data_IF_689275387512
#
_entry.id   IF_689275387512
#
_cell.length_a   1.000
_cell.length_b   1.000
_cell.length_c   1.000
_cell.angle_alpha   90.00
_cell.angle_beta   90.00
_cell.angle_gamma   90.00
#
_symmetry.space_group_name_H-M   'P 1'
#
loop_
_entity.id
_entity.type
_entity.pdbx_description
1 polymer ?
#
# COMPACT_ATOMS: atom_id res chain seq x y z
N UNK A 1 28.70 19.08 5.82
CA UNK A 1 27.90 20.22 6.62
C UNK A 1 28.15 20.64 8.22
N UNK A 2 27.98 19.22 8.63
CA UNK A 2 28.54 20.01 10.20
C UNK A 2 29.36 20.85 10.49
N UNK A 3 30.85 20.52 9.72
CA UNK A 3 32.13 21.08 9.84
C UNK A 3 32.34 22.35 9.73
N UNK A 4 31.48 22.65 8.33
CA UNK A 4 31.06 23.92 7.61
C UNK A 4 30.29 25.28 8.32
N UNK A 5 29.34 24.29 9.53
CA UNK A 5 28.68 25.39 10.36
C UNK A 5 29.36 26.24 11.54
N UNK A 6 30.43 24.89 11.80
CA UNK A 6 30.95 25.13 13.18
C UNK A 6 31.71 26.74 12.55
N UNK A 7 32.66 26.14 11.56
CA UNK A 7 33.58 27.43 11.17
C UNK A 7 33.19 28.85 10.43
N UNK A 8 31.92 28.49 10.24
CA UNK A 8 30.97 30.32 10.03
C UNK A 8 30.59 30.58 11.14
N UNK A 9 30.03 29.71 12.23
CA UNK A 9 29.90 30.08 13.39
C UNK A 9 30.96 31.04 14.32
N UNK A 10 31.86 30.19 14.35
CA UNK A 10 33.37 30.36 14.65
C UNK A 10 34.03 32.33 13.57
N UNK A 11 33.92 32.10 12.81
CA UNK A 11 34.21 33.86 12.06
C UNK A 11 32.82 34.67 12.81
N UNK A 12 31.75 34.40 12.93
CA UNK A 12 30.59 34.96 12.96
C UNK A 12 30.89 35.53 14.46
N UNK A 13 31.02 34.62 15.62
CA UNK A 13 31.10 34.99 16.65
C UNK A 13 32.22 36.16 16.94
N UNK A 14 33.64 35.93 15.92
CA UNK A 14 34.70 37.04 16.10
C UNK A 14 34.57 38.00 15.37
N UNK A 15 33.61 37.99 14.42
CA UNK A 15 33.22 39.73 13.77
C UNK A 15 32.52 40.15 14.46
N UNK A 16 31.53 40.11 15.17
CA UNK A 16 30.33 40.74 15.69
C UNK A 16 30.62 40.62 17.45
N UNK A 17 31.45 39.35 17.86
CA UNK A 17 31.74 39.90 19.19
C UNK A 17 30.01 39.27 20.21
N UNK A 18 29.23 38.86 19.36
CA UNK A 18 27.76 38.31 20.07
C UNK A 18 27.83 36.75 20.09
N UNK A 19 27.34 36.47 21.39
CA UNK A 19 27.75 34.66 21.81
C UNK A 19 26.47 34.16 21.20
N UNK A 20 25.24 34.97 20.96
CA UNK A 20 24.04 34.39 20.54
C UNK A 20 24.40 33.97 18.96
N UNK A 21 24.86 33.83 18.20
CA UNK A 21 25.21 32.76 17.55
C UNK A 21 24.82 31.31 17.79
N UNK A 22 25.59 30.81 18.42
CA UNK A 22 25.98 28.96 18.77
C UNK A 22 24.73 28.60 19.02
N UNK A 23 23.79 29.27 19.83
CA UNK A 23 22.81 28.70 20.22
C UNK A 23 21.79 28.93 18.90
N UNK A 24 21.50 29.70 18.19
CA UNK A 24 21.20 29.92 17.16
C UNK A 24 21.43 28.92 16.33
N UNK A 25 22.56 28.63 15.84
CA UNK A 25 22.93 28.19 14.59
C UNK A 25 22.75 26.15 15.40
N UNK A 26 22.58 26.07 16.57
CA UNK A 26 22.42 24.82 17.00
C UNK A 26 20.35 24.69 16.80
N UNK A 27 19.93 25.94 17.28
CA UNK A 27 19.00 25.20 16.82
C UNK A 27 18.34 25.22 15.77
N UNK A 28 18.80 25.73 14.15
CA UNK A 28 19.03 25.72 13.10
C UNK A 28 19.30 24.30 12.54
N UNK A 29 20.12 24.03 13.08
CA UNK A 29 20.81 22.02 13.17
C UNK A 29 19.37 21.54 13.02
N UNK A 30 19.62 21.58 14.41
CA UNK A 30 18.01 21.26 14.90
C UNK A 30 17.16 20.63 14.40
N UNK A 31 16.68 22.41 13.88
CA UNK A 31 15.44 22.07 12.93
C UNK A 31 15.35 21.50 11.36
N UNK A 32 16.64 21.37 11.24
CA UNK A 32 17.01 20.46 10.04
C UNK A 32 16.99 19.28 10.04
N UNK A 33 17.44 18.74 11.33
CA UNK A 33 17.06 17.43 11.57
C UNK A 33 15.66 16.85 11.94
N UNK A 34 15.44 17.60 12.61
CA UNK A 34 13.44 17.60 12.64
C UNK A 34 13.18 17.48 11.11
N UNK A 35 13.25 18.13 10.23
CA UNK A 35 12.65 18.07 9.00
C UNK A 35 13.00 17.33 7.92
N UNK A 36 14.38 16.75 8.30
CA UNK A 36 14.45 15.31 7.73
C UNK A 36 13.56 14.23 8.12
N UNK A 37 13.91 14.03 9.53
CA UNK A 37 13.13 12.77 10.17
C UNK A 37 12.02 12.38 9.71
N UNK A 38 11.15 13.54 10.05
CA UNK A 38 9.64 13.93 9.86
C UNK A 38 9.00 12.79 8.79
N UNK A 39 9.16 12.95 7.36
CA UNK A 39 8.91 12.28 6.71
C UNK A 39 9.13 10.72 6.31
N UNK A 40 10.35 10.38 7.23
CA UNK A 40 10.39 9.49 7.25
C UNK A 40 9.62 8.37 8.45
N UNK A 41 9.46 9.23 9.70
CA UNK A 41 8.53 8.64 10.52
C UNK A 41 7.33 8.36 9.80
N UNK A 42 6.67 9.34 9.10
CA UNK A 42 4.87 9.24 8.84
C UNK A 42 5.15 8.23 7.61
N UNK A 43 6.41 8.09 6.96
CA UNK A 43 6.08 6.82 5.80
C UNK A 43 6.33 5.47 6.83
N UNK A 44 7.17 5.57 7.51
CA UNK A 44 7.28 4.28 8.68
C UNK A 44 6.07 3.71 9.24
N UNK A 45 5.04 4.77 9.75
CA UNK A 45 3.93 5.29 10.42
C UNK A 45 2.92 4.22 9.32
N UNK A 46 3.15 4.76 8.31
CA UNK A 46 1.85 4.09 6.99
C UNK A 46 2.14 3.08 6.85
N UNK A 47 3.34 2.02 6.83
CA UNK A 47 2.97 0.56 6.48
C UNK A 47 2.99 0.17 7.74
N UNK A 48 3.02 0.64 9.09
CA UNK A 48 2.76 0.21 10.30
C UNK A 48 1.03 0.12 10.46
N UNK A 49 0.58 1.34 9.88
CA UNK A 49 -0.71 1.31 9.92
C UNK A 49 -1.81 0.46 8.66
N UNK A 50 -0.63 -0.35 7.78
CA UNK A 50 -1.33 -1.10 6.94
C UNK A 50 -2.14 -0.14 5.91
N UNK A 51 -1.66 0.75 6.04
CA UNK A 51 -1.88 1.86 4.96
C UNK A 51 -1.82 1.72 3.73
N UNK A 52 -2.12 1.56 2.36
CA UNK A 52 -2.23 1.59 0.88
C UNK A 52 -1.92 3.03 0.73
N UNK A 53 -1.30 2.95 -0.48
CA UNK A 53 -0.49 4.46 -0.70
C UNK A 53 -2.41 4.81 -1.95
N UNK A 54 -2.74 5.90 -1.88
CA UNK A 54 -3.62 5.99 -2.80
C UNK A 54 -3.81 5.96 -4.40
N UNK A 55 -2.67 6.05 -5.47
CA UNK A 55 -3.03 5.26 -6.37
C UNK A 55 -3.29 3.51 -6.04
N UNK A 56 -2.64 3.12 -4.90
CA UNK A 56 -2.96 1.54 -5.07
C UNK A 56 -4.09 1.15 -4.93
N UNK A 57 -4.63 2.17 -3.42
CA UNK A 57 -6.27 2.23 -3.46
C UNK A 57 -6.88 2.39 -4.75
N UNK A 58 -6.59 3.31 -5.43
CA UNK A 58 -7.65 3.29 -6.82
C UNK A 58 -7.70 2.09 -7.61
N UNK A 59 -6.23 1.94 -7.83
CA UNK A 59 -6.14 0.79 -8.70
C UNK A 59 -6.93 -0.73 -8.62
N UNK A 60 -6.96 -0.92 -7.01
CA UNK A 60 -7.66 -2.08 -6.09
C UNK A 60 -9.00 -1.83 -6.21
N UNK A 61 -9.92 -0.58 -6.07
CA UNK A 61 -11.27 -0.59 -6.41
C UNK A 61 -11.62 -0.94 -7.64
N UNK A 62 -10.51 -0.20 -9.05
CA UNK A 62 -10.71 -0.98 -10.43
C UNK A 62 -10.84 -1.93 -10.62
N UNK A 63 -10.07 -2.70 -9.90
CA UNK A 63 -9.92 -4.52 -9.88
C UNK A 63 -11.02 -4.99 -9.54
N UNK A 64 -11.04 -4.28 -8.02
CA UNK A 64 -12.66 -5.34 -7.33
C UNK A 64 -13.64 -5.10 -8.12
N UNK A 65 -13.93 -3.70 -9.07
CA UNK A 65 -15.09 -3.50 -9.82
C UNK A 65 -15.07 -4.36 -10.96
N UNK A 66 -13.82 -4.61 -11.69
CA UNK A 66 -13.86 -5.57 -13.06
C UNK A 66 -14.32 -7.26 -12.14
N UNK A 67 -13.40 -7.61 -11.08
CA UNK A 67 -14.32 -8.82 -10.89
C UNK A 67 -15.33 -8.90 -10.31
N UNK A 68 -16.35 -7.84 -9.43
CA UNK A 68 -17.81 -7.83 -9.22
C UNK A 68 -18.46 -7.66 -10.51
N UNK A 69 -17.94 -7.38 -12.07
CA UNK A 69 -18.35 -7.36 -13.11
C UNK A 69 -18.33 -8.94 -14.19
N UNK A 70 -17.90 -9.51 -13.49
CA UNK A 70 -17.45 -11.24 -13.85
C UNK A 70 -18.21 -11.96 -13.78
N UNK A 71 -19.29 -12.49 -15.00
CA UNK A 71 -20.49 -13.27 -15.31
C UNK A 71 -20.64 -14.69 -14.62
N UNK A 72 -19.63 -15.01 -13.44
CA UNK A 72 -19.77 -16.12 -12.90
C UNK A 72 -19.36 -15.86 -11.43
N UNK A 73 -19.15 -14.48 -10.95
CA UNK A 73 -19.03 -14.14 -9.49
C UNK A 73 -20.23 -13.58 -9.25
N UNK A 74 -20.64 -13.88 -8.08
CA UNK A 74 -22.05 -13.64 -7.24
C UNK A 74 -21.66 -12.49 -6.71
N UNK A 75 -20.35 -12.73 -5.84
CA UNK A 75 -20.17 -11.55 -4.65
C UNK A 75 -18.76 -11.17 -4.19
N UNK A 76 -18.46 -10.38 -3.94
CA UNK A 76 -17.41 -10.72 -3.29
C UNK A 76 -16.86 -10.59 -1.34
N UNK A 77 -16.09 -11.18 -0.59
CA UNK A 77 -16.07 -10.65 0.58
C UNK A 77 -14.75 -10.43 1.31
N UNK A 78 -14.53 -9.56 2.35
CA UNK A 78 -13.37 -10.20 2.64
C UNK A 78 -11.80 -9.80 2.05
N UNK A 79 -12.30 -8.71 1.19
CA UNK A 79 -11.01 -8.05 0.17
C UNK A 79 -9.73 -7.34 1.08
N UNK A 80 -8.84 -8.05 1.78
CA UNK A 80 -8.10 -7.30 2.49
C UNK A 80 -6.67 -7.20 1.91
N UNK A 81 -6.00 -5.78 1.09
CA UNK A 81 -4.78 -6.05 0.99
C UNK A 81 -3.98 -4.78 1.93
N UNK A 82 -3.12 -5.47 1.78
CA UNK A 82 -1.54 -4.63 3.18
C UNK A 82 -0.29 -4.46 2.43
N UNK A 83 0.34 -3.17 2.56
CA UNK A 83 1.68 -3.35 1.78
C UNK A 83 2.66 -4.23 3.18
N UNK A 84 3.35 -4.88 2.65
CA UNK A 84 4.57 -5.85 2.81
C UNK A 84 5.77 -4.98 3.38
N UNK A 85 6.23 -4.27 2.35
CA UNK A 85 6.75 -3.60 2.77
C UNK A 85 6.65 -2.56 1.73
N UNK A 86 7.65 -1.13 1.50
CA UNK A 86 7.09 0.34 0.81
C UNK A 86 7.16 -0.35 -0.49
N UNK A 87 7.25 -0.96 -1.07
CA UNK A 87 7.07 -1.41 -2.82
C UNK A 87 6.24 -2.43 -2.96
N UNK A 88 6.15 -3.43 -1.97
CA UNK A 88 4.72 -5.02 -2.36
C UNK A 88 4.11 -4.36 -1.70
N UNK A 89 2.68 -5.73 -1.75
CA UNK A 89 1.05 -5.28 -1.77
C UNK A 89 1.10 -6.95 -1.65
N UNK A 90 0.48 -7.33 -0.85
CA UNK A 90 -0.31 -8.96 -0.19
C UNK A 90 -1.62 -8.64 -0.10
N UNK A 91 -2.04 -9.59 -0.59
CA UNK A 91 -3.99 -9.20 0.12
C UNK A 91 -4.09 -11.15 -0.03
N UNK A 92 -5.31 -10.84 0.29
CA UNK A 92 -6.73 -12.20 0.65
C UNK A 92 -7.89 -11.25 0.31
N UNK A 93 -8.88 -11.97 -0.93
CA UNK A 93 -9.81 -11.91 -1.26
C UNK A 93 -10.36 -13.47 -1.23
N UNK A 94 -11.82 -13.10 -0.33
CA UNK A 94 -13.09 -14.13 -0.67
C UNK A 94 -13.92 -13.97 -1.81
N UNK A 95 -14.28 -14.92 -2.91
CA UNK A 95 -15.11 -15.10 -4.19
C UNK A 95 -15.67 -15.77 -3.86
N UNK A 96 -17.28 -15.13 -4.36
CA UNK A 96 -18.69 -16.13 -4.38
C UNK A 96 -18.72 -16.40 -5.54
N UNK A 97 -18.84 -17.67 -5.82
CA UNK A 97 -19.38 -18.14 -7.62
C UNK A 97 -20.56 -18.81 -7.44
N UNK A 98 -21.18 -18.61 -8.37
CA UNK A 98 -22.29 -19.28 -8.68
C UNK A 98 -22.52 -20.63 -9.69
N UNK A 99 -22.46 -21.78 -9.22
CA UNK A 99 -22.60 -23.16 -8.96
C UNK A 99 -23.41 -23.62 -10.30
N UNK A 100 -24.51 -22.65 -10.26
CA UNK A 100 -25.52 -22.78 -11.36
C UNK A 100 -25.32 -22.63 -12.64
N UNK A 101 -24.51 -21.52 -12.51
CA UNK A 101 -23.83 -20.79 -14.02
C UNK A 101 -22.81 -21.83 -14.64
N UNK A 102 -22.01 -22.55 -13.47
CA UNK A 102 -20.74 -23.08 -13.87
C UNK A 102 -21.27 -24.35 -14.41
N UNK A 103 -22.46 -25.06 -14.52
CA UNK A 103 -23.02 -25.99 -14.88
C UNK A 103 -23.70 -26.35 -16.14
N UNK A 104 -24.42 -25.15 -16.78
CA UNK A 104 -24.68 -24.69 -17.76
C UNK A 104 -24.09 -24.49 -18.90
N UNK A 105 -22.89 -23.75 -18.54
CA UNK A 105 -22.01 -23.89 -19.85
C UNK A 105 -21.09 -25.25 -20.20
N UNK A 106 -21.20 -25.38 -21.28
CA UNK A 106 -20.40 -26.90 -21.94
C UNK A 106 -18.47 -26.54 -21.63
N UNK A 107 -18.42 -25.75 -20.61
CA UNK A 107 -17.15 -25.73 -20.44
C UNK A 107 -17.12 -26.12 -18.83
N UNK A 108 -16.58 -27.22 -17.95
CA UNK A 108 -16.45 -26.46 -16.96
C UNK A 108 -15.23 -25.46 -16.28
N UNK A 109 -15.69 -24.77 -15.60
CA UNK A 109 -15.70 -23.50 -14.99
C UNK A 109 -14.70 -24.28 -14.06
N UNK A 110 -13.46 -24.23 -14.03
CA UNK A 110 -12.85 -25.38 -12.90
C UNK A 110 -12.56 -24.31 -12.23
N UNK A 111 -12.56 -24.11 -10.82
CA UNK A 111 -12.32 -23.29 -9.53
C UNK A 111 -10.97 -22.35 -10.43
N UNK A 112 -9.72 -23.78 -10.40
CA UNK A 112 -8.57 -23.66 -11.01
C UNK A 112 -8.26 -22.11 -12.13
N UNK A 113 -9.34 -22.31 -12.87
CA UNK A 113 -9.09 -21.09 -14.09
C UNK A 113 -9.92 -19.70 -13.68
N UNK A 114 -11.03 -19.74 -12.94
CA UNK A 114 -11.58 -18.80 -11.88
C UNK A 114 -10.78 -18.22 -11.40
N UNK A 115 -9.57 -18.71 -10.38
CA UNK A 115 -8.66 -18.00 -9.53
C UNK A 115 -7.58 -17.17 -10.55
N UNK A 116 -7.21 -17.85 -11.35
CA UNK A 116 -5.92 -17.70 -12.44
C UNK A 116 -6.46 -16.43 -12.91
N UNK A 117 -8.02 -16.10 -13.51
CA UNK A 117 -8.47 -14.91 -13.99
C UNK A 117 -8.39 -13.65 -13.19
N UNK A 118 -9.18 -14.37 -12.17
CA UNK A 118 -8.76 -13.26 -10.78
C UNK A 118 -7.51 -12.86 -10.37
N UNK A 119 -6.44 -13.56 -10.30
CA UNK A 119 -5.22 -13.40 -10.01
C UNK A 119 -4.61 -12.19 -11.62
N UNK A 120 -4.86 -12.84 -12.54
CA UNK A 120 -4.53 -12.12 -13.55
C UNK A 120 -5.01 -10.66 -13.92
N UNK A 121 -5.90 -10.40 -13.12
CA UNK A 121 -6.86 -9.27 -13.02
C UNK A 121 -5.93 -7.89 -12.36
N UNK A 122 -6.08 -9.11 -10.85
CA UNK A 122 -5.82 -8.18 -9.70
C UNK A 122 -4.05 -7.72 -10.34
N UNK A 123 -3.26 -8.76 -10.91
CA UNK A 123 -1.86 -8.63 -11.22
C UNK A 123 -1.69 -7.34 -12.30
N UNK A 124 -3.14 -7.12 -12.99
CA UNK A 124 -3.12 -6.26 -14.03
C UNK A 124 -2.94 -4.79 -13.82
N UNK A 125 -3.79 -4.69 -12.87
CA UNK A 125 -4.18 -2.96 -12.19
C UNK A 125 -3.17 -3.40 -10.85
N UNK A 126 -2.69 -4.09 -10.14
CA UNK A 126 -1.87 -3.47 -8.93
C UNK A 126 -0.63 -4.56 -9.44
N UNK A 127 0.44 -3.85 -10.30
CA UNK A 127 2.01 -3.70 -10.39
C UNK A 127 2.77 -4.45 -9.20
N UNK A 128 2.17 -4.01 -8.23
CA UNK A 128 3.32 -3.84 -7.06
C UNK A 128 2.67 -5.19 -6.06
N UNK A 129 1.59 -6.15 -6.74
CA UNK A 129 1.51 -7.41 -5.74
C UNK A 129 2.08 -8.55 -6.08
N UNK A 130 2.47 -8.58 -5.12
CA UNK A 130 3.12 -9.67 -4.91
C UNK A 130 2.71 -11.26 -4.90
N UNK A 131 1.71 -11.20 -3.79
CA UNK A 131 1.10 -12.57 -3.71
C UNK A 131 -0.59 -12.77 -3.20
N UNK A 132 -0.84 -13.00 -3.45
CA UNK A 132 -3.07 -13.03 -3.56
C UNK A 132 -3.55 -14.15 -2.74
N UNK A 133 -3.99 -14.60 -1.58
CA UNK A 133 -4.90 -15.29 -1.77
C UNK A 133 -6.07 -15.67 -2.41
N UNK A 134 -6.39 -15.99 -3.02
CA UNK A 134 -7.35 -16.11 -3.57
C UNK A 134 -8.44 -17.46 -3.05
N UNK A 135 -9.78 -16.76 -2.12
CA UNK A 135 -10.51 -18.58 -1.73
C UNK A 135 -11.85 -18.18 -2.31
N UNK A 136 -12.52 -19.37 -2.80
CA UNK A 136 -13.74 -19.34 -3.71
C UNK A 136 -14.77 -20.31 -2.49
N UNK A 137 -15.69 -19.44 -2.80
CA UNK A 137 -16.73 -20.39 -1.81
C UNK A 137 -18.30 -20.52 -2.66
N UNK A 138 -18.46 -21.79 -2.73
CA UNK A 138 -20.08 -21.79 -3.57
C UNK A 138 -20.65 -21.00 -3.40
N UNK A 139 -21.67 -20.60 -4.09
CA UNK A 139 -22.98 -19.82 -4.03
C UNK A 139 -23.92 -20.69 -3.30
N UNK A 140 -24.27 -20.89 -2.34
CA UNK A 140 -25.28 -21.88 -1.93
C UNK A 140 -25.65 -21.87 -0.27
N UNK A 141 -24.96 -21.14 0.35
CA UNK A 141 -25.52 -20.61 1.33
C UNK A 141 -25.26 -19.04 1.82
N UNK A 142 -26.10 -18.23 1.94
CA UNK A 142 -26.44 -17.09 2.78
C UNK A 142 -26.56 -17.68 4.19
N UNK A 143 -25.13 -17.39 5.31
CA UNK A 143 -25.99 -17.76 6.34
C UNK A 143 -25.65 -16.12 6.92
N UNK A 144 -26.56 -15.55 6.98
CA UNK A 144 -26.47 -13.94 7.67
C UNK A 144 -25.50 -14.01 9.11
#
# INVERSE_FOLDING_TARGET
LGSVGVIISTILIHYFHWTGFDPIASLLIGIMILGSVVPLVIDSGRILCLELDNNDQEALQLALEKIAAHPIVSAYSSAHFWPLDGETIVGTIHIHYDTLLASDASSLVDPSTLTLEVKQILHSYLHSLEAVHVQLHPGGQKNF
#
